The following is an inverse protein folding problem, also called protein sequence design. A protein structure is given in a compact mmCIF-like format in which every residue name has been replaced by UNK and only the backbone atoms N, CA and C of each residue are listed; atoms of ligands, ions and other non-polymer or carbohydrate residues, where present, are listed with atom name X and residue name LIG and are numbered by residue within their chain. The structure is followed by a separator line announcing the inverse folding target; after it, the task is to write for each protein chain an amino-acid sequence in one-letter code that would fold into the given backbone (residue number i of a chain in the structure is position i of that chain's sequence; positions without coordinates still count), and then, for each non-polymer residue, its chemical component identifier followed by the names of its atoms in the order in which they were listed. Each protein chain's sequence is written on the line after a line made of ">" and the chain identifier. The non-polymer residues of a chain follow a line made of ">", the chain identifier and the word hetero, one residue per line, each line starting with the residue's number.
data_IF_182686413862
#
_entry.id   IF_182686413862
#
_cell.length_a   1.000
_cell.length_b   1.000
_cell.length_c   1.000
_cell.angle_alpha   90.00
_cell.angle_beta   90.00
_cell.angle_gamma   90.00
#
_symmetry.space_group_name_H-M   'P 1'
#
loop_
_entity.id
_entity.type
_entity.pdbx_description
1 polymer ?
#
# COMPACT_ATOMS: atom_id res chain seq x y z
N UNK A 1 14.76 13.78 -1.03
CA UNK A 1 14.81 11.85 -1.35
C UNK A 1 13.28 12.89 -1.82
N UNK A 2 12.42 11.95 -2.74
CA UNK A 2 11.26 12.31 -2.75
C UNK A 2 10.23 10.95 -2.38
N UNK A 3 9.00 11.46 -2.20
CA UNK A 3 8.02 10.88 -1.87
C UNK A 3 7.29 10.08 -2.73
N UNK A 4 7.06 8.59 -2.33
CA UNK A 4 6.49 7.77 -3.36
C UNK A 4 5.37 7.37 -2.04
N UNK A 5 4.02 6.96 -2.52
CA UNK A 5 3.20 6.04 -1.86
C UNK A 5 3.17 4.64 -2.47
N UNK A 6 3.18 3.75 -1.51
CA UNK A 6 2.48 2.33 -1.78
C UNK A 6 1.50 2.21 -1.32
N UNK A 7 0.36 1.52 -2.56
CA UNK A 7 -0.97 0.92 -2.10
C UNK A 7 -1.02 -0.45 -2.31
N UNK A 8 -1.48 -0.94 -1.24
CA UNK A 8 -1.31 -2.88 -1.43
C UNK A 8 -2.63 -2.75 -1.74
N UNK A 9 -2.45 -3.91 -2.83
CA UNK A 9 -3.57 -4.62 -3.58
C UNK A 9 -4.13 -5.85 -2.59
N UNK A 10 -5.40 -6.23 -2.35
CA UNK A 10 -5.94 -6.78 -1.54
C UNK A 10 -6.36 -8.34 -3.06
N UNK A 11 -6.52 -9.17 -2.32
CA UNK A 11 -6.91 -10.39 -2.74
C UNK A 11 -8.37 -10.67 -1.86
N UNK A 12 -9.14 -11.08 -2.79
CA UNK A 12 -10.80 -11.58 -2.56
C UNK A 12 -10.40 -12.61 -1.80
N UNK A 13 -11.02 -12.20 0.19
CA UNK A 13 -11.02 -13.09 0.73
C UNK A 13 -9.87 -13.41 1.28
N UNK A 14 -8.57 -12.71 1.32
CA UNK A 14 -7.98 -12.22 2.36
C UNK A 14 -7.66 -12.17 3.83
N UNK A 15 -8.37 -13.19 4.54
CA UNK A 15 -7.89 -13.03 6.36
C UNK A 15 -6.58 -13.01 6.75
N UNK A 16 -5.98 -12.16 7.74
CA UNK A 16 -4.76 -11.84 7.89
C UNK A 16 -4.43 -12.54 9.29
N UNK A 17 -3.59 -13.63 9.47
CA UNK A 17 -3.59 -14.73 10.31
C UNK A 17 -2.39 -14.10 11.29
N UNK A 18 -2.18 -14.56 12.65
CA UNK A 18 -1.71 -13.85 13.49
C UNK A 18 -0.17 -13.61 13.24
N UNK A 19 0.61 -15.12 12.52
CA UNK A 19 1.89 -14.64 11.56
C UNK A 19 1.80 -13.69 10.95
N UNK A 20 0.95 -13.76 9.70
CA UNK A 20 0.96 -12.50 9.03
C UNK A 20 1.32 -11.05 9.42
N UNK A 21 0.61 -11.15 10.37
CA UNK A 21 0.99 -9.45 11.15
C UNK A 21 2.20 -9.31 11.90
N UNK A 22 3.05 -10.74 12.41
CA UNK A 22 3.80 -10.52 12.76
C UNK A 22 5.13 -10.16 11.64
N UNK A 23 4.59 -10.56 10.02
CA UNK A 23 5.90 -10.70 8.86
C UNK A 23 5.66 -9.35 8.51
N UNK A 24 4.84 -8.93 8.36
CA UNK A 24 4.06 -7.34 8.04
C UNK A 24 4.54 -6.25 9.13
N UNK A 25 4.72 -6.87 10.57
CA UNK A 25 5.43 -5.67 11.59
C UNK A 25 7.01 -5.84 11.49
N UNK A 26 7.44 -6.40 11.24
CA UNK A 26 8.73 -6.91 11.55
C UNK A 26 9.00 -6.43 9.86
N UNK A 27 8.73 -6.22 8.83
CA UNK A 27 9.04 -5.73 7.47
C UNK A 27 9.02 -4.30 7.60
N UNK A 28 7.75 -3.16 7.92
CA UNK A 28 7.84 -2.06 8.48
C UNK A 28 9.01 -1.46 9.32
N UNK A 29 9.61 -2.41 9.97
CA UNK A 29 10.25 -1.93 11.07
C UNK A 29 11.73 -1.50 10.34
N UNK A 30 12.11 -2.81 9.45
CA UNK A 30 13.29 -2.94 8.66
C UNK A 30 13.29 -1.68 7.10
N UNK A 31 12.11 -1.44 6.90
CA UNK A 31 12.02 0.49 6.04
C UNK A 31 11.63 1.25 7.24
N UNK A 32 11.19 1.41 8.58
CA UNK A 32 11.25 2.49 9.05
C UNK A 32 11.51 3.50 8.88
N UNK A 33 13.20 3.80 8.50
CA UNK A 33 14.17 4.34 8.68
C UNK A 33 13.84 5.85 6.92
N UNK A 34 12.73 4.99 6.00
CA UNK A 34 12.29 5.42 4.55
C UNK A 34 10.65 5.67 4.63
N UNK A 35 10.26 5.12 6.16
CA UNK A 35 8.61 5.39 6.01
C UNK A 35 8.54 6.93 6.68
N UNK A 36 7.80 7.85 5.88
CA UNK A 36 7.06 9.18 6.32
C UNK A 36 6.17 8.95 6.95
N UNK A 37 4.70 8.32 6.40
CA UNK A 37 3.40 7.99 6.77
C UNK A 37 3.81 6.62 7.16
N UNK A 38 3.21 5.67 7.89
CA UNK A 38 2.70 4.15 8.46
C UNK A 38 1.87 3.71 7.37
N UNK A 39 1.10 4.87 7.35
CA UNK A 39 -0.40 4.75 6.56
C UNK A 39 -1.36 3.85 7.52
N UNK A 40 -2.43 3.24 6.96
CA UNK A 40 -3.44 2.46 7.49
C UNK A 40 -4.22 1.45 6.57
N UNK A 41 -4.17 0.33 6.91
CA UNK A 41 -6.03 -0.48 6.14
C UNK A 41 -6.80 0.41 5.67
N UNK A 42 -7.45 0.09 4.67
CA UNK A 42 -8.92 0.16 4.20
C UNK A 42 -9.51 0.02 4.79
N UNK A 43 -11.12 -0.02 4.53
CA UNK A 43 -12.25 -0.93 4.95
C UNK A 43 -13.15 -1.19 3.51
N UNK A 44 -12.68 -1.39 2.93
CA UNK A 44 -13.51 -1.57 1.12
C UNK A 44 -13.09 0.05 0.54
N UNK A 45 -13.85 0.24 -0.36
CA UNK A 45 -13.68 1.62 -1.32
C UNK A 45 -14.79 1.55 -1.94
N UNK A 46 -15.27 3.76 -1.93
CA UNK A 46 -15.87 3.61 -2.94
C UNK A 46 -15.70 4.46 -3.97
N UNK A 47 -16.11 4.12 -5.06
CA UNK A 47 -15.74 4.99 -6.59
C UNK A 47 -16.89 6.45 -6.84
N UNK A 48 -16.28 7.49 -6.58
CA UNK A 48 -17.16 8.35 -6.77
C UNK A 48 -16.49 8.90 -8.36
N UNK A 49 -17.70 9.40 -8.96
CA UNK A 49 -17.86 10.37 -10.37
C UNK A 49 -18.58 11.59 -9.88
N UNK A 50 -18.42 12.81 -10.58
CA UNK A 50 -19.87 13.77 -10.65
C UNK A 50 -20.62 13.69 -10.80
N UNK A 51 -21.46 12.54 -11.21
CA UNK A 51 -22.68 12.34 -11.45
C UNK A 51 -23.67 10.99 -10.09
N UNK A 52 -22.36 10.09 -9.92
CA UNK A 52 -22.85 9.05 -9.55
C UNK A 52 -21.61 8.13 -8.02
N UNK A 53 -21.94 7.74 -6.88
CA UNK A 53 -20.67 6.82 -6.09
C UNK A 53 -21.46 5.14 -6.30
N UNK A 54 -19.97 4.49 -6.48
CA UNK A 54 -20.52 3.08 -6.52
C UNK A 54 -19.12 2.45 -4.95
N UNK A 55 -19.98 1.10 -4.27
CA UNK A 55 -18.73 0.72 -4.14
C UNK A 55 -18.21 -0.49 -4.97
N UNK A 56 -16.58 -0.19 -4.61
CA UNK A 56 -15.53 -0.83 -5.23
C UNK A 56 -15.97 -2.26 -4.89
N UNK A 57 -16.26 -2.80 -5.68
CA UNK A 57 -16.04 -4.57 -5.27
C UNK A 57 -15.40 -5.38 -5.29
N UNK A 58 -14.71 -6.05 -4.74
CA UNK A 58 -13.62 -7.33 -3.96
C UNK A 58 -13.34 -8.17 -5.30
N UNK A 59 -13.89 -8.11 -6.61
CA UNK A 59 -13.33 -9.32 -7.43
C UNK A 59 -12.59 -7.67 -8.79
N UNK A 60 -13.09 -6.63 -7.99
CA UNK A 60 -11.93 -5.41 -9.13
C UNK A 60 -10.50 -5.28 -8.53
N UNK A 61 -10.35 -6.40 -7.39
CA UNK A 61 -8.85 -5.98 -6.56
C UNK A 61 -8.43 -4.44 -5.99
N UNK A 62 -9.49 -4.60 -5.04
CA UNK A 62 -9.47 -2.90 -4.06
C UNK A 62 -7.88 -2.84 -3.89
N UNK A 63 -7.64 -1.94 -3.19
CA UNK A 63 -6.63 -0.90 -2.57
C UNK A 63 -6.92 -1.39 -1.07
N UNK A 64 -6.50 -2.24 -0.21
CA UNK A 64 -6.40 -2.82 0.97
C UNK A 64 -5.59 -1.41 1.91
N UNK A 65 -4.45 -0.90 1.74
CA UNK A 65 -4.48 0.47 2.10
C UNK A 65 -3.37 0.94 1.85
N UNK A 66 -2.21 1.86 2.57
CA UNK A 66 -1.22 2.53 1.75
C UNK A 66 0.10 2.92 2.83
N UNK A 67 1.04 3.28 2.39
CA UNK A 67 1.95 3.62 3.00
C UNK A 67 2.79 4.52 2.73
N UNK A 68 3.26 5.54 3.26
CA UNK A 68 4.26 6.82 2.70
C UNK A 68 5.75 6.57 3.25
N UNK A 69 6.49 6.83 1.84
CA UNK A 69 7.78 6.55 1.84
C UNK A 69 8.71 7.46 1.15
N UNK A 70 10.16 8.00 1.87
CA UNK A 70 10.98 8.64 1.48
C UNK A 70 11.99 7.49 0.47
N UNK A 71 12.56 7.99 -0.68
CA UNK A 71 13.63 7.16 -1.45
C UNK A 71 14.11 8.43 -2.18
N UNK A 72 15.44 7.90 -2.73
CA UNK A 72 16.01 8.46 -3.59
C UNK A 72 15.15 8.79 -5.21
N UNK A 73 14.88 8.27 -5.85
CA UNK A 73 14.10 7.85 -6.93
C UNK A 73 12.95 6.47 -6.91
N UNK A 74 12.25 5.79 -7.77
CA UNK A 74 11.54 5.51 -8.41
C UNK A 74 12.26 3.62 -7.83
N UNK A 75 13.25 3.64 -8.54
CA UNK A 75 14.09 2.23 -8.52
C UNK A 75 14.28 2.11 -7.39
N UNK A 76 15.04 2.86 -6.37
CA UNK A 76 14.97 2.70 -5.18
C UNK A 76 13.75 2.53 -4.33
N UNK A 77 12.50 3.38 -4.48
CA UNK A 77 11.07 2.64 -3.89
C UNK A 77 10.81 1.39 -4.55
N UNK A 78 10.90 1.25 -5.14
CA UNK A 78 10.56 -0.02 -6.29
C UNK A 78 11.05 -1.89 -4.99
N UNK A 79 12.70 -1.03 -5.15
CA UNK A 79 13.18 -2.13 -4.22
C UNK A 79 13.37 -2.65 -3.29
N UNK A 80 12.68 -1.29 -2.29
CA UNK A 80 11.85 -1.35 -0.70
C UNK A 80 10.40 -2.12 -1.00
N UNK A 81 9.29 -1.77 -2.47
CA UNK A 81 8.06 -2.60 -2.15
C UNK A 81 8.42 -3.96 -2.49
N UNK A 82 9.71 -4.53 -3.35
CA UNK A 82 9.66 -5.81 -3.46
C UNK A 82 10.30 -7.10 -2.04
N UNK A 83 10.72 -6.14 -1.10
CA UNK A 83 10.10 -6.60 0.05
C UNK A 83 9.65 -7.11 1.15
N UNK A 84 8.24 -6.49 0.36
CA UNK A 84 7.08 -6.66 0.85
C UNK A 84 6.93 -7.82 1.36
N UNK A 85 5.66 -8.58 2.25
CA UNK A 85 5.47 -9.91 2.36
C UNK A 85 4.48 -9.72 1.41
N UNK A 86 3.45 -8.89 1.29
CA UNK A 86 2.10 -8.70 0.40
C UNK A 86 1.90 -9.79 -0.48
N UNK A 87 1.65 -10.67 -0.70
CA UNK A 87 1.50 -11.52 -2.35
C UNK A 87 0.82 -11.01 -3.20
N UNK A 88 -0.25 -10.22 -3.44
CA UNK A 88 -1.00 -9.81 -3.83
C UNK A 88 -0.43 -8.32 -4.64
N UNK A 89 0.83 -7.97 -4.03
CA UNK A 89 1.62 -6.99 -4.77
C UNK A 89 1.38 -5.57 -4.24
N UNK A 90 1.50 -4.78 -5.09
CA UNK A 90 1.20 -3.21 -4.53
C UNK A 90 1.42 -2.29 -6.00
N UNK A 91 1.03 -1.08 -5.71
CA UNK A 91 1.49 -0.17 -6.53
C UNK A 91 2.01 1.08 -5.95
N UNK A 92 2.95 1.44 -6.84
CA UNK A 92 3.79 2.71 -6.09
C UNK A 92 3.76 3.98 -7.08
N UNK A 93 3.43 5.01 -6.73
CA UNK A 93 3.44 6.30 -7.08
C UNK A 93 4.58 7.45 -6.15
N UNK A 94 4.88 8.29 -7.44
CA UNK A 94 5.77 9.48 -6.93
C UNK A 94 5.04 10.21 -6.62
N UNK A 95 4.71 11.00 -5.54
CA UNK A 95 4.53 12.15 -4.81
C UNK A 95 4.87 13.83 -5.54
N UNK A 96 4.12 14.03 -6.49
CA UNK A 96 4.61 15.30 -6.88
C UNK A 96 4.05 16.19 -6.06
N UNK A 97 5.32 17.11 -5.16
CA UNK A 97 4.68 18.51 -4.41
C UNK A 97 4.32 19.16 -5.36
N UNK A 98 3.30 20.30 -5.12
CA UNK A 98 2.58 20.80 -5.49
C UNK A 98 3.07 22.16 -5.70
#
# INVERSE_FOLDING_TARGET
>A
MKKFVFLYNSEPNETPTDDVMDVWMSWFNSIAGSIVEMGNPFNGGTLVTADSSSVIPPENNPISGYTVIKAEDLDAAIAIAKTCPGKSGMQVYEAIEM
#
